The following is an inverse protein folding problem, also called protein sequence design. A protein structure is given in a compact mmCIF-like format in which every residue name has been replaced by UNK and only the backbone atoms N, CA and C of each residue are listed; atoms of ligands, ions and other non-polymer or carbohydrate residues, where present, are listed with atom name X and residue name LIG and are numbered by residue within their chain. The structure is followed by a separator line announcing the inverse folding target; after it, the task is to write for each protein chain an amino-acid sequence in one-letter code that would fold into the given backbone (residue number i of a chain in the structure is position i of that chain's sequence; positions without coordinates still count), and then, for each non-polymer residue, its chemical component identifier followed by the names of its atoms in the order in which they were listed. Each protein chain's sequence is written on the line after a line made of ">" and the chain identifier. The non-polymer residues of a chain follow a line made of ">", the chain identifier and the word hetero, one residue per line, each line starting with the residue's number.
data_IF_495276163732
#
_entry.id   IF_495276163732
#
_cell.length_a   1.000
_cell.length_b   1.000
_cell.length_c   1.000
_cell.angle_alpha   90.00
_cell.angle_beta   90.00
_cell.angle_gamma   90.00
#
_symmetry.space_group_name_H-M   'P 1'
#
loop_
_entity.id
_entity.type
_entity.pdbx_description
1 polymer ?
#
# COMPACT_ATOMS: atom_id res chain seq x y z
N UNK A 1 0.77 -3.98 -0.87
CA UNK A 1 0.58 -4.90 -0.69
C UNK A 1 1.27 -5.78 -1.58
N UNK A 2 2.24 -6.03 -2.15
CA UNK A 2 3.31 -6.89 -2.36
C UNK A 2 4.89 -7.12 -1.37
N UNK A 3 4.61 -5.83 -0.46
CA UNK A 3 6.02 -6.02 0.78
C UNK A 3 5.81 -7.62 1.60
N UNK A 4 6.68 -8.14 1.82
CA UNK A 4 6.68 -9.35 2.64
C UNK A 4 6.73 -10.30 1.84
N UNK A 5 5.60 -10.60 0.46
CA UNK A 5 5.55 -11.62 -0.07
C UNK A 5 7.02 -12.15 -0.95
N UNK A 6 6.57 -13.69 -0.58
CA UNK A 6 7.67 -14.06 -1.78
C UNK A 6 7.21 -14.77 -2.73
N UNK A 7 7.50 -14.56 -3.95
CA UNK A 7 7.23 -14.45 -5.55
C UNK A 7 8.45 -15.29 -5.99
N UNK A 8 7.99 -15.97 -6.96
CA UNK A 8 8.64 -17.21 -7.43
C UNK A 8 8.26 -16.48 -9.11
N UNK A 9 9.32 -16.29 -9.72
CA UNK A 9 9.54 -15.74 -10.79
C UNK A 9 9.68 -17.02 -12.16
N UNK A 10 8.97 -17.69 -12.86
CA UNK A 10 8.93 -17.98 -13.86
C UNK A 10 9.57 -17.14 -14.80
N UNK A 11 11.12 -17.71 -15.91
CA UNK A 11 11.31 -17.16 -16.96
C UNK A 11 11.15 -18.22 -18.08
N UNK A 12 10.72 -18.11 -18.98
CA UNK A 12 10.80 -19.09 -20.44
C UNK A 12 11.08 -18.37 -21.45
N UNK A 13 11.71 -19.19 -22.55
CA UNK A 13 12.47 -18.89 -23.75
C UNK A 13 12.02 -18.31 -24.82
N UNK A 14 11.90 -16.39 -24.23
CA UNK A 14 11.67 -15.45 -25.80
C UNK A 14 12.31 -14.12 -25.45
N UNK A 15 12.08 -13.34 -26.81
CA UNK A 15 12.87 -12.29 -26.71
C UNK A 15 12.46 -11.05 -25.26
N UNK A 16 11.04 -11.39 -25.14
CA UNK A 16 10.82 -10.41 -24.15
C UNK A 16 11.49 -10.50 -22.45
N UNK A 17 11.96 -12.04 -22.39
CA UNK A 17 13.13 -12.27 -21.33
C UNK A 17 13.88 -11.05 -20.61
N UNK A 18 13.99 -10.36 -21.64
CA UNK A 18 15.52 -9.16 -20.88
C UNK A 18 14.24 -8.18 -20.14
N UNK A 19 13.41 -7.94 -20.30
CA UNK A 19 12.40 -7.62 -19.73
C UNK A 19 12.25 -7.62 -18.39
N UNK A 20 12.39 -8.75 -17.98
CA UNK A 20 12.21 -9.18 -16.73
C UNK A 20 13.27 -8.99 -15.52
N UNK A 21 14.19 -8.50 -15.84
CA UNK A 21 15.23 -8.03 -15.09
C UNK A 21 14.79 -6.19 -14.16
N UNK A 22 14.29 -5.44 -15.33
CA UNK A 22 13.41 -4.84 -14.50
C UNK A 22 11.82 -4.84 -13.71
N UNK A 23 11.53 -6.10 -14.28
CA UNK A 23 10.47 -6.51 -13.63
C UNK A 23 10.64 -7.22 -12.08
N UNK A 24 12.00 -7.62 -12.02
CA UNK A 24 12.68 -8.08 -10.77
C UNK A 24 12.72 -7.10 -9.66
N UNK A 25 13.31 -5.86 -10.49
CA UNK A 25 14.01 -4.75 -9.87
C UNK A 25 12.21 -3.84 -9.27
N UNK A 26 11.29 -3.83 -10.06
CA UNK A 26 10.31 -3.01 -9.27
C UNK A 26 9.47 -4.22 -8.43
N UNK A 27 9.41 -5.45 -8.67
CA UNK A 27 9.00 -6.42 -7.23
C UNK A 27 9.88 -6.28 -5.89
N UNK A 28 11.27 -5.84 -6.06
CA UNK A 28 11.99 -5.85 -5.23
C UNK A 28 11.84 -4.35 -4.37
N UNK A 29 11.98 -3.19 -5.15
CA UNK A 29 11.08 -2.10 -5.02
C UNK A 29 10.06 -2.08 -4.04
N UNK A 30 9.11 -2.89 -5.14
CA UNK A 30 7.31 -2.89 -4.08
C UNK A 30 7.29 -3.59 -2.87
N UNK A 31 8.53 -4.15 -2.10
CA UNK A 31 9.30 -5.10 -0.78
C UNK A 31 8.90 -6.41 -0.83
N UNK A 32 8.99 -7.05 -2.14
CA UNK A 32 9.00 -8.74 -2.24
C UNK A 32 9.86 -9.22 -2.13
N UNK A 33 10.37 -10.37 -1.62
CA UNK A 33 11.37 -11.65 -1.60
C UNK A 33 10.75 -12.41 -3.40
N UNK A 34 12.48 -12.43 -3.71
CA UNK A 34 11.99 -12.68 -5.26
C UNK A 34 13.15 -14.10 -5.66
N UNK A 35 12.93 -15.12 -5.81
CA UNK A 35 13.18 -16.23 -6.47
C UNK A 35 13.08 -16.40 -7.92
N UNK A 36 13.93 -16.95 -8.33
CA UNK A 36 13.72 -16.96 -10.04
C UNK A 36 14.11 -18.42 -10.26
N UNK A 37 12.92 -18.80 -11.72
CA UNK A 37 14.01 -20.31 -12.14
C UNK A 37 13.25 -19.91 -13.63
N UNK A 38 15.08 -20.19 -14.15
CA UNK A 38 14.79 -20.30 -15.81
C UNK A 38 14.59 -21.20 -16.12
N UNK A 39 13.71 -21.49 -17.75
CA UNK A 39 13.94 -22.76 -18.60
C UNK A 39 15.49 -22.65 -18.74
N UNK A 40 15.75 -23.47 -20.09
CA UNK A 40 17.06 -23.64 -20.13
C UNK A 40 17.11 -22.96 -21.51
N UNK A 41 15.94 -22.42 -22.41
CA UNK A 41 16.00 -21.66 -23.20
C UNK A 41 15.77 -20.12 -22.71
N UNK A 42 15.23 -19.74 -21.49
CA UNK A 42 15.65 -18.53 -21.39
C UNK A 42 16.90 -17.82 -21.15
N UNK A 43 18.04 -18.66 -20.77
CA UNK A 43 19.10 -18.53 -20.14
C UNK A 43 19.92 -17.58 -21.25
N UNK A 44 19.48 -18.05 -22.92
CA UNK A 44 19.67 -17.47 -23.82
C UNK A 44 19.07 -15.84 -24.00
N UNK A 45 18.45 -15.40 -23.49
CA UNK A 45 17.58 -14.03 -23.74
C UNK A 45 17.91 -13.34 -22.39
N UNK A 46 18.17 -13.92 -21.23
CA UNK A 46 18.79 -12.77 -19.90
C UNK A 46 19.39 -13.98 -18.92
N UNK A 47 20.94 -12.91 -18.54
CA UNK A 47 21.59 -13.50 -18.00
C UNK A 47 21.52 -13.84 -16.82
N UNK A 48 21.29 -15.62 -15.97
CA UNK A 48 21.18 -15.62 -14.78
C UNK A 48 21.85 -14.99 -13.63
N UNK A 49 23.42 -14.29 -13.88
CA UNK A 49 23.88 -13.56 -13.31
C UNK A 49 23.84 -12.04 -12.82
N UNK A 50 22.91 -11.77 -13.62
CA UNK A 50 22.10 -10.35 -13.71
C UNK A 50 20.99 -10.28 -12.75
N UNK A 51 20.28 -11.86 -13.16
CA UNK A 51 18.95 -11.98 -12.30
C UNK A 51 19.14 -11.93 -10.68
N UNK A 52 20.31 -12.93 -10.54
CA UNK A 52 20.53 -13.65 -9.83
C UNK A 52 21.24 -11.87 -8.49
N UNK A 53 21.52 -11.10 -9.36
CA UNK A 53 22.40 -10.01 -8.55
C UNK A 53 21.04 -8.87 -8.14
N UNK A 54 20.61 -9.16 -9.16
CA UNK A 54 19.21 -7.85 -8.80
C UNK A 54 18.48 -8.40 -8.12
N UNK A 55 17.36 -9.88 -8.08
CA UNK A 55 17.29 -10.71 -6.68
C UNK A 55 17.75 -10.64 -5.85
N UNK A 56 18.45 -10.67 -5.58
CA UNK A 56 19.62 -11.25 -4.28
C UNK A 56 19.27 -12.64 -3.97
N UNK A 57 19.08 -13.42 -4.99
CA UNK A 57 18.85 -15.12 -4.63
C UNK A 57 19.68 -15.64 -5.84
N UNK A 58 19.89 -16.58 -5.47
CA UNK A 58 20.30 -17.56 -6.81
C UNK A 58 19.14 -17.80 -7.86
N UNK A 59 19.54 -18.39 -9.16
CA UNK A 59 18.77 -18.41 -10.09
C UNK A 59 18.84 -19.97 -10.21
N UNK A 60 17.62 -20.68 -10.67
CA UNK A 60 17.54 -22.36 -10.95
C UNK A 60 17.44 -21.87 -11.97
N UNK A 61 17.87 -22.99 -12.64
CA UNK A 61 17.50 -23.73 -13.99
C UNK A 61 17.41 -25.17 -14.45
N UNK A 62 17.96 -26.09 -13.64
CA UNK A 62 18.08 -27.82 -13.50
C UNK A 62 17.76 -28.20 -12.19
N UNK A 63 17.29 -29.42 -12.48
CA UNK A 63 16.72 -30.48 -10.94
C UNK A 63 18.00 -30.40 -10.38
N UNK A 64 18.90 -30.75 -11.04
CA UNK A 64 20.28 -30.75 -10.44
C UNK A 64 21.30 -29.91 -10.07
N UNK A 65 21.59 -29.46 -8.76
CA UNK A 65 23.12 -28.79 -9.08
C UNK A 65 24.13 -29.30 -8.77
N UNK A 66 25.33 -28.83 -9.29
CA UNK A 66 26.78 -29.10 -8.97
C UNK A 66 27.73 -28.06 -8.92
N UNK A 67 28.15 -28.42 -7.71
CA UNK A 67 29.00 -27.36 -7.39
C UNK A 67 29.99 -28.12 -6.23
N UNK A 68 31.55 -27.92 -6.62
CA UNK A 68 32.40 -28.26 -5.48
C UNK A 68 32.37 -29.81 -5.10
N UNK A 69 32.43 -30.86 -6.03
CA UNK A 69 32.09 -32.09 -5.82
C UNK A 69 30.34 -32.75 -4.81
N UNK A 70 29.66 -31.40 -4.75
CA UNK A 70 28.25 -31.82 -4.09
C UNK A 70 27.63 -31.75 -4.97
N UNK A 71 26.66 -33.10 -5.12
CA UNK A 71 25.56 -33.02 -5.70
C UNK A 71 24.45 -32.44 -4.88
N UNK A 72 23.50 -31.87 -5.23
CA UNK A 72 22.11 -31.02 -4.35
C UNK A 72 21.12 -31.09 -5.60
N UNK A 73 19.82 -30.94 -5.34
CA UNK A 73 18.55 -31.37 -5.97
C UNK A 73 17.86 -30.00 -5.66
N UNK A 74 17.56 -29.26 -6.77
CA UNK A 74 16.58 -27.87 -6.15
C UNK A 74 15.14 -28.84 -6.17
N UNK A 75 14.91 -28.65 -4.64
CA UNK A 75 13.04 -28.44 -4.27
C UNK A 75 12.30 -28.27 -5.37
N UNK A 76 11.29 -28.62 -5.69
CA UNK A 76 10.23 -28.20 -6.72
C UNK A 76 9.44 -27.92 -5.93
N UNK A 77 9.31 -28.77 -5.25
CA UNK A 77 7.80 -28.80 -4.27
C UNK A 77 7.92 -27.80 -2.85
N UNK A 78 9.25 -27.76 -2.37
CA UNK A 78 9.52 -26.68 -1.44
C UNK A 78 9.77 -25.07 -2.17
N UNK A 79 9.99 -24.59 -3.72
CA UNK A 79 9.55 -24.00 -4.46
C UNK A 79 8.27 -23.44 -4.29
N UNK A 80 7.00 -24.50 -4.57
CA UNK A 80 6.32 -24.11 -4.76
C UNK A 80 5.37 -23.80 -3.82
N UNK A 81 5.68 -24.25 -2.46
CA UNK A 81 5.34 -24.08 -1.43
C UNK A 81 5.77 -22.43 -0.79
N UNK A 82 7.31 -22.54 -1.05
CA UNK A 82 7.43 -20.93 -0.77
C UNK A 82 6.40 -20.22 -1.25
N UNK A 83 6.64 -20.17 -2.26
CA UNK A 83 5.87 -19.13 -2.97
C UNK A 83 4.47 -18.73 -2.56
N UNK A 84 3.96 -17.53 -2.14
CA UNK A 84 2.83 -16.59 -2.12
C UNK A 84 2.48 -16.14 -3.07
N UNK A 85 2.71 -16.31 -4.10
CA UNK A 85 2.34 -16.05 -5.64
C UNK A 85 3.76 -16.51 -6.80
N UNK A 86 3.11 -17.29 -7.75
CA UNK A 86 3.75 -17.46 -8.70
C UNK A 86 3.45 -16.93 -10.16
N UNK A 87 4.54 -16.14 -10.75
CA UNK A 87 4.67 -15.04 -11.93
C UNK A 87 5.20 -15.79 -12.94
N UNK A 88 4.69 -16.34 -14.06
CA UNK A 88 5.73 -16.67 -15.39
C UNK A 88 5.92 -15.65 -16.33
N UNK A 89 6.45 -15.25 -16.64
CA UNK A 89 6.74 -14.09 -17.51
C UNK A 89 8.26 -13.92 -18.34
N UNK A 90 8.35 -13.55 -19.47
CA UNK A 90 7.00 -14.08 -20.03
C UNK A 90 6.40 -15.66 -20.67
N UNK A 91 5.38 -16.40 -20.86
CA UNK A 91 4.98 -16.89 -20.86
C UNK A 91 5.12 -17.54 -22.10
N UNK A 92 5.79 -17.93 -22.91
CA UNK A 92 5.78 -18.86 -23.67
C UNK A 92 4.94 -19.11 -24.95
N UNK A 93 4.04 -19.54 -25.73
CA UNK A 93 3.73 -20.41 -26.23
C UNK A 93 3.91 -21.63 -26.01
N UNK A 94 5.74 -22.41 -26.19
CA UNK A 94 5.63 -23.77 -25.70
C UNK A 94 5.27 -24.33 -24.43
N UNK A 95 5.91 -22.91 -23.68
CA UNK A 95 5.67 -23.74 -22.23
C UNK A 95 3.92 -23.47 -21.57
N UNK A 96 3.23 -22.68 -22.16
CA UNK A 96 2.18 -22.84 -21.89
C UNK A 96 1.24 -23.60 -22.65
N UNK A 97 1.69 -24.37 -23.19
CA UNK A 97 1.52 -25.75 -24.21
C UNK A 97 1.21 -26.85 -23.15
N UNK A 98 2.84 -27.08 -22.90
CA UNK A 98 3.22 -27.35 -21.71
C UNK A 98 2.24 -27.64 -20.73
N UNK A 99 2.11 -26.27 -20.00
CA UNK A 99 1.11 -25.93 -18.55
C UNK A 99 0.03 -26.25 -18.75
N UNK A 100 -0.71 -26.31 -20.13
CA UNK A 100 -1.82 -26.67 -20.69
C UNK A 100 -2.68 -28.12 -20.71
N UNK A 101 -1.14 -29.30 -20.48
CA UNK A 101 -1.33 -30.86 -20.76
C UNK A 101 -0.51 -31.40 -19.69
N UNK A 102 -0.12 -30.58 -18.58
CA UNK A 102 0.34 -31.39 -17.34
C UNK A 102 1.92 -31.93 -18.13
N UNK A 103 2.33 -31.19 -18.78
CA UNK A 103 3.80 -31.89 -18.94
C UNK A 103 4.91 -31.38 -18.03
N UNK A 104 5.88 -31.95 -17.79
CA UNK A 104 7.14 -31.95 -16.29
C UNK A 104 7.68 -32.19 -16.82
N UNK A 105 8.78 -31.69 -17.19
CA UNK A 105 10.05 -31.87 -18.24
C UNK A 105 11.23 -30.74 -17.72
N UNK A 106 11.00 -30.09 -16.74
CA UNK A 106 11.64 -28.85 -16.67
C UNK A 106 11.23 -28.59 -14.82
N UNK A 107 12.55 -27.83 -14.20
CA UNK A 107 12.13 -27.55 -12.92
C UNK A 107 11.23 -26.50 -12.77
N UNK A 108 10.74 -25.33 -13.97
CA UNK A 108 9.37 -24.48 -13.90
C UNK A 108 8.24 -25.33 -13.54
N UNK A 109 8.35 -26.33 -14.56
CA UNK A 109 7.56 -27.31 -14.87
C UNK A 109 6.57 -27.81 -13.62
N UNK A 110 7.82 -28.20 -13.06
CA UNK A 110 7.91 -29.20 -11.83
C UNK A 110 7.45 -28.22 -11.04
N UNK A 111 7.89 -27.35 -10.02
CA UNK A 111 7.30 -26.17 -9.39
C UNK A 111 6.26 -25.53 -9.97
N UNK A 112 5.68 -25.40 -11.14
CA UNK A 112 4.49 -24.97 -11.22
C UNK A 112 3.47 -25.87 -11.25
N UNK A 113 3.53 -27.42 -11.58
CA UNK A 113 2.61 -28.33 -10.71
C UNK A 113 2.66 -28.78 -8.80
N UNK A 114 3.42 -28.05 -8.62
CA UNK A 114 3.66 -28.33 -7.17
C UNK A 114 2.71 -27.07 -6.22
N UNK A 115 2.76 -25.90 -7.10
CA UNK A 115 2.58 -24.50 -6.75
C UNK A 115 1.20 -24.66 -5.81
N UNK A 116 1.20 -24.22 -4.43
CA UNK A 116 -0.37 -23.96 -4.23
C UNK A 116 -0.80 -22.52 -3.51
N UNK A 117 -0.02 -21.71 -4.11
CA UNK A 117 -0.53 -20.26 -4.23
C UNK A 117 -0.93 -19.73 -5.98
N UNK A 118 -1.44 -18.76 -5.85
CA UNK A 118 -2.09 -18.38 -6.74
C UNK A 118 -0.86 -17.87 -8.42
N UNK A 119 -1.24 -18.84 -9.53
CA UNK A 119 -0.66 -17.93 -10.65
C UNK A 119 -0.72 -17.46 -10.92
N UNK A 120 0.20 -16.50 -11.69
CA UNK A 120 -0.08 -15.92 -12.98
C UNK A 120 0.96 -16.01 -14.17
N UNK A 121 0.24 -15.53 -15.40
CA UNK A 121 1.11 -15.82 -16.34
C UNK A 121 0.75 -14.57 -17.78
N UNK A 122 2.30 -14.21 -18.27
CA UNK A 122 2.33 -12.90 -18.49
C UNK A 122 2.82 -13.52 -20.36
N UNK A 123 1.15 -13.95 -21.59
CA UNK A 123 1.75 -14.38 -22.23
C UNK A 123 2.76 -13.40 -23.63
N UNK A 124 3.79 -13.60 -23.95
CA UNK A 124 4.91 -13.46 -25.04
C UNK A 124 5.17 -14.42 -26.32
N UNK A 125 4.91 -13.84 -27.34
CA UNK A 125 4.45 -14.43 -28.92
C UNK A 125 4.69 -13.67 -29.63
N UNK A 126 5.06 -14.50 -31.05
CA UNK A 126 4.66 -13.44 -32.07
C UNK A 126 3.10 -13.28 -32.90
N UNK A 127 2.58 -12.86 -33.63
CA UNK A 127 1.03 -12.40 -33.81
C UNK A 127 0.39 -13.45 -34.67
N UNK A 128 0.73 -14.38 -35.33
CA UNK A 128 0.42 -15.23 -35.90
C UNK A 128 0.12 -16.94 -34.52
N UNK A 129 1.40 -16.61 -34.03
CA UNK A 129 1.11 -17.50 -32.33
C UNK A 129 0.54 -17.05 -31.50
N UNK A 130 0.02 -15.79 -31.40
CA UNK A 130 -0.90 -15.74 -30.67
C UNK A 130 -2.42 -15.71 -30.67
N UNK A 131 -2.76 -15.73 -32.02
CA UNK A 131 -3.97 -15.52 -32.84
C UNK A 131 -4.07 -17.49 -33.13
N UNK A 132 -3.04 -18.32 -33.23
CA UNK A 132 -3.39 -19.67 -33.31
C UNK A 132 -3.90 -20.32 -32.24
N UNK A 133 -5.11 -21.65 -32.88
CA UNK A 133 -5.77 -22.31 -32.03
C UNK A 133 -5.76 -22.62 -31.23
N UNK A 134 -4.44 -23.13 -31.13
CA UNK A 134 -3.16 -23.91 -30.06
C UNK A 134 -3.35 -23.19 -28.78
N UNK A 135 -2.75 -21.88 -29.01
CA UNK A 135 -2.73 -21.05 -27.94
C UNK A 135 -3.72 -20.58 -27.10
N UNK A 136 -4.88 -20.29 -27.96
CA UNK A 136 -6.24 -19.66 -27.79
C UNK A 136 -7.17 -21.01 -26.73
N UNK A 137 -6.71 -22.22 -27.43
CA UNK A 137 -7.04 -23.46 -26.12
C UNK A 137 -5.96 -23.71 -24.83
N UNK A 138 -5.05 -23.30 -24.58
CA UNK A 138 -4.05 -22.97 -23.89
C UNK A 138 -4.23 -21.97 -22.76
N UNK A 139 -4.89 -20.54 -23.37
CA UNK A 139 -5.12 -19.90 -22.29
C UNK A 139 -6.79 -20.34 -22.09
N UNK A 140 -7.76 -20.73 -22.63
CA UNK A 140 -8.93 -20.92 -21.73
C UNK A 140 -8.69 -22.07 -20.87
N UNK A 141 -7.60 -23.41 -21.26
CA UNK A 141 -7.22 -24.38 -20.23
C UNK A 141 -6.62 -23.91 -19.14
N UNK A 142 -5.70 -23.14 -18.96
CA UNK A 142 -4.99 -22.65 -17.89
C UNK A 142 -5.87 -21.32 -17.48
N UNK A 143 -6.72 -20.75 -17.90
CA UNK A 143 -8.30 -19.94 -16.97
C UNK A 143 -9.02 -21.17 -16.40
N UNK A 144 -8.93 -22.26 -16.84
CA UNK A 144 -9.83 -23.35 -16.05
C UNK A 144 -9.48 -23.77 -15.00
N UNK A 145 -7.74 -23.80 -15.04
CA UNK A 145 -7.06 -24.49 -13.65
C UNK A 145 -7.03 -23.06 -12.61
N UNK A 146 -7.59 -21.89 -12.70
CA UNK A 146 -7.34 -21.19 -11.58
C UNK A 146 -6.34 -20.25 -11.73
N UNK A 147 -5.39 -20.40 -12.91
CA UNK A 147 -4.67 -19.52 -13.43
C UNK A 147 -4.89 -18.00 -13.99
N UNK A 148 -4.13 -17.04 -13.79
CA UNK A 148 -4.41 -15.75 -13.77
C UNK A 148 -3.56 -15.16 -15.05
N UNK A 149 -4.05 -15.00 -15.83
CA UNK A 149 -3.67 -14.47 -17.40
C UNK A 149 -3.61 -13.06 -16.93
N UNK A 150 -2.26 -12.37 -17.44
CA UNK A 150 -2.36 -11.01 -17.47
C UNK A 150 -1.90 -11.05 -19.02
N UNK A 151 -2.96 -10.17 -19.59
CA UNK A 151 -3.22 -9.71 -21.05
C UNK A 151 -1.94 -9.68 -21.70
N UNK A 152 -1.71 -9.99 -23.04
CA UNK A 152 -0.53 -9.67 -24.14
C UNK A 152 -1.40 -7.95 -24.49
N UNK A 153 -0.41 -6.86 -24.69
CA UNK A 153 -0.21 -5.80 -25.65
C UNK A 153 -0.12 -5.89 -26.57
N UNK A 154 -0.55 -4.62 -27.59
CA UNK A 154 -0.40 -4.80 -28.90
C UNK A 154 0.15 -3.83 -29.66
N UNK A 155 1.56 -3.86 -29.97
CA UNK A 155 2.38 -2.91 -30.65
C UNK A 155 3.58 -4.00 -31.87
N UNK A 156 4.68 -2.84 -32.19
CA UNK A 156 5.69 -3.65 -33.13
C UNK A 156 6.35 -4.81 -32.34
N UNK A 157 6.73 -5.83 -32.91
CA UNK A 157 7.25 -7.08 -32.89
C UNK A 157 8.67 -7.31 -32.57
N UNK A 158 9.24 -8.08 -32.64
CA UNK A 158 10.71 -8.94 -32.69
C UNK A 158 10.46 -8.97 -34.09
N UNK A 159 10.21 -9.71 -35.11
CA UNK A 159 9.85 -10.19 -36.58
C UNK A 159 9.70 -8.59 -37.63
N UNK A 160 9.13 -7.84 -36.79
CA UNK A 160 8.74 -6.18 -37.93
C UNK A 160 7.31 -6.10 -37.85
N UNK A 161 6.78 -7.05 -37.36
CA UNK A 161 5.06 -7.11 -37.59
C UNK A 161 4.80 -6.31 -36.46
N UNK A 162 3.39 -5.67 -36.55
CA UNK A 162 2.45 -5.07 -35.58
C UNK A 162 1.53 -5.71 -35.03
N UNK A 163 1.42 -5.70 -33.99
CA UNK A 163 0.02 -6.49 -33.41
C UNK A 163 -0.13 -7.09 -31.68
N UNK A 164 -1.16 -7.52 -31.66
CA UNK A 164 -1.15 -8.85 -30.15
C UNK A 164 -0.01 -9.86 -30.11
N UNK A 165 0.24 -9.74 -28.89
CA UNK A 165 1.09 -10.58 -28.38
C UNK A 165 2.80 -10.35 -27.76
N UNK A 166 2.61 -8.91 -27.35
CA UNK A 166 4.06 -8.40 -26.85
C UNK A 166 3.35 -8.67 -25.63
N UNK A 167 4.87 -9.31 -24.55
CA UNK A 167 4.37 -9.20 -23.03
C UNK A 167 3.93 -7.90 -22.67
N UNK A 168 3.23 -7.55 -21.51
CA UNK A 168 2.74 -6.72 -21.35
C UNK A 168 4.38 -5.72 -20.20
N UNK A 169 4.08 -4.55 -20.33
CA UNK A 169 5.04 -3.75 -19.24
C UNK A 169 5.21 -4.27 -17.99
N UNK A 170 6.90 -4.17 -17.27
CA UNK A 170 6.49 -4.48 -16.06
C UNK A 170 6.33 -3.77 -15.02
N UNK A 171 6.12 -2.45 -15.33
CA UNK A 171 4.92 -1.81 -14.37
C UNK A 171 3.60 -2.16 -14.52
N UNK A 172 3.32 -2.47 -15.71
CA UNK A 172 1.67 -3.32 -16.15
C UNK A 172 1.40 -4.24 -15.23
N UNK A 173 2.73 -5.61 -15.57
CA UNK A 173 2.46 -6.65 -14.83
C UNK A 173 2.42 -6.14 -13.16
N UNK A 174 3.22 -5.53 -12.89
CA UNK A 174 3.52 -5.26 -11.01
C UNK A 174 1.70 -4.51 -10.62
N UNK A 175 1.34 -3.53 -11.59
CA UNK A 175 -0.21 -3.15 -11.00
C UNK A 175 -1.22 -3.92 -10.97
N UNK A 176 -1.40 -4.94 -12.30
CA UNK A 176 -2.25 -6.23 -12.56
C UNK A 176 -2.31 -7.11 -10.97
N UNK A 177 -1.08 -7.14 -10.78
CA UNK A 177 -1.03 -8.36 -9.76
C UNK A 177 -1.28 -7.69 -8.20
N UNK A 178 -0.69 -6.36 -8.36
CA UNK A 178 -1.61 -5.50 -7.36
C UNK A 178 -2.88 -5.46 -7.15
N UNK A 179 -3.53 -5.13 -8.15
CA UNK A 179 -4.83 -4.80 -8.12
C UNK A 179 -5.72 -6.22 -7.67
N UNK A 180 -5.35 -7.30 -8.73
CA UNK A 180 -5.93 -8.35 -8.05
C UNK A 180 -5.86 -8.98 -6.69
N UNK A 181 -4.83 -8.66 -5.95
CA UNK A 181 -4.73 -8.74 -4.33
C UNK A 181 -5.47 -7.76 -3.73
N UNK A 182 -5.64 -6.75 -4.13
CA UNK A 182 -6.68 -5.39 -3.60
C UNK A 182 -8.17 -6.21 -3.46
N UNK A 183 -8.92 -7.04 -4.45
CA UNK A 183 -10.57 -7.24 -5.16
C UNK A 183 -11.26 -8.12 -3.61
N UNK A 184 -10.23 -8.77 -2.62
CA UNK A 184 -10.83 -9.58 -1.48
C UNK A 184 -10.29 -8.96 -0.38
N UNK A 185 -9.92 -7.46 -0.56
CA UNK A 185 -9.61 -6.62 0.75
C UNK A 185 -10.55 -6.09 1.56
N UNK A 186 -11.22 -5.54 2.47
CA UNK A 186 -12.16 -5.25 3.36
C UNK A 186 -12.61 -3.95 2.91
N UNK A 187 -11.49 -3.08 2.40
CA UNK A 187 -11.89 -1.44 2.52
C UNK A 187 -11.70 -1.45 0.88
N UNK A 188 -11.45 -2.41 -0.18
CA UNK A 188 -11.44 -2.40 -1.36
C UNK A 188 -12.27 -1.61 -2.36
N UNK A 189 -11.83 -0.60 -3.33
CA UNK A 189 -13.15 0.32 -3.90
C UNK A 189 -13.56 1.60 -2.81
N UNK A 190 -12.33 1.62 -1.61
CA UNK A 190 -13.26 2.64 -0.62
C UNK A 190 -11.86 4.04 -0.56
N UNK A 191 -12.24 5.03 -0.42
CA UNK A 191 -11.41 5.98 -0.82
C UNK A 191 -11.25 6.78 0.99
N UNK A 192 -10.57 6.75 1.33
CA UNK A 192 -10.10 7.30 2.75
C UNK A 192 -9.22 8.64 2.86
N UNK A 193 -9.87 9.91 3.57
CA UNK A 193 -9.11 10.49 3.91
C UNK A 193 -8.48 11.36 5.19
N UNK A 194 -7.16 10.75 5.36
CA UNK A 194 -6.43 11.18 6.74
C UNK A 194 -5.67 12.34 7.02
N UNK A 195 -6.53 12.81 8.37
CA UNK A 195 -5.42 14.20 8.49
C UNK A 195 -4.19 13.48 9.44
N UNK A 196 -2.95 13.57 9.49
CA UNK A 196 -1.82 13.31 10.51
C UNK A 196 -0.92 14.25 10.15
N UNK A 197 -0.10 14.31 11.80
CA UNK A 197 0.98 15.24 12.16
C UNK A 197 0.41 16.57 12.86
N UNK A 198 1.35 17.58 13.37
CA UNK A 198 1.00 19.08 13.99
C UNK A 198 0.24 19.79 12.85
N UNK A 199 -0.21 20.99 13.17
CA UNK A 199 -0.04 22.15 12.30
C UNK A 199 1.02 23.34 13.42
N UNK A 200 1.53 24.49 12.19
CA UNK A 200 2.84 25.40 12.72
C UNK A 200 2.69 26.13 12.32
N UNK A 201 1.78 27.12 13.43
CA UNK A 201 1.30 28.71 12.92
C UNK A 201 2.35 29.86 13.36
N UNK A 202 2.76 30.14 12.11
CA UNK A 202 3.77 31.08 11.69
C UNK A 202 3.78 32.32 12.71
N UNK A 203 4.78 32.62 13.66
CA UNK A 203 4.37 33.80 14.37
C UNK A 203 5.93 35.03 13.32
N UNK A 204 6.88 34.72 12.88
CA UNK A 204 7.54 35.10 11.81
C UNK A 204 8.20 33.62 11.16
N UNK A 205 9.31 34.52 10.34
CA UNK A 205 9.79 33.23 9.07
C UNK A 205 10.53 32.12 10.22
N UNK A 206 10.86 31.99 11.79
CA UNK A 206 11.93 32.05 12.12
C UNK A 206 10.82 30.73 13.13
N UNK A 207 10.45 31.44 14.04
CA UNK A 207 8.97 30.80 14.87
C UNK A 207 7.78 30.43 14.74
N UNK A 208 7.54 29.41 15.32
CA UNK A 208 5.95 29.19 15.08
C UNK A 208 5.25 28.22 16.73
N UNK A 209 3.89 28.18 16.59
CA UNK A 209 3.47 27.55 17.54
C UNK A 209 2.92 26.71 16.65
N UNK A 210 2.86 25.36 17.45
CA UNK A 210 2.62 24.19 17.37
C UNK A 210 2.59 22.81 18.31
N UNK A 211 2.22 21.88 17.91
CA UNK A 211 1.94 20.84 18.98
C UNK A 211 3.09 19.77 19.01
N UNK A 212 3.12 18.75 19.85
CA UNK A 212 4.21 17.69 19.98
C UNK A 212 3.81 16.23 19.08
N UNK A 213 2.74 16.80 18.19
CA UNK A 213 2.74 15.52 17.84
C UNK A 213 3.53 14.92 16.79
N UNK A 214 3.90 13.48 16.62
CA UNK A 214 5.07 12.90 15.61
C UNK A 214 4.16 12.80 14.56
N UNK A 215 3.03 12.36 14.57
CA UNK A 215 1.74 12.05 13.30
C UNK A 215 1.66 10.82 12.75
N UNK A 216 2.62 10.01 13.60
CA UNK A 216 2.98 8.50 13.53
C UNK A 216 1.35 7.93 13.52
N UNK A 217 -0.06 8.13 14.15
CA UNK A 217 -1.09 7.52 14.30
C UNK A 217 -1.30 7.57 13.42
N UNK A 218 -1.66 8.50 12.47
CA UNK A 218 -2.16 8.76 10.81
C UNK A 218 -1.29 8.65 9.91
N UNK A 219 -0.05 8.32 10.06
CA UNK A 219 0.60 7.38 9.26
C UNK A 219 0.35 5.64 9.05
N UNK A 220 -0.16 5.03 10.18
CA UNK A 220 -0.16 3.58 10.44
C UNK A 220 -1.28 3.70 9.91
N UNK A 221 -2.23 4.80 10.59
CA UNK A 221 -4.10 4.30 9.98
C UNK A 221 -4.29 4.01 8.41
N UNK A 222 -2.94 4.97 7.89
CA UNK A 222 -2.76 5.40 6.21
C UNK A 222 -2.53 4.08 5.69
N UNK A 223 -0.89 3.53 6.13
CA UNK A 223 -0.59 2.51 5.52
C UNK A 223 -1.36 1.28 6.03
N UNK A 224 -2.42 1.12 7.06
CA UNK A 224 -3.21 0.01 7.45
C UNK A 224 -4.33 -0.21 6.37
N UNK A 225 -5.26 1.38 6.00
CA UNK A 225 -6.21 1.28 5.17
C UNK A 225 -5.83 0.70 4.08
N UNK A 226 -4.94 1.48 3.01
CA UNK A 226 -3.80 1.11 2.16
C UNK A 226 -3.79 -0.95 2.17
N UNK A 227 -3.18 -0.80 2.86
CA UNK A 227 -3.08 -2.27 3.02
C UNK A 227 -4.56 -3.80 3.27
N UNK A 228 -5.40 -2.82 3.68
CA UNK A 228 -6.98 -3.36 3.71
C UNK A 228 -7.58 -2.87 2.23
N UNK A 229 -6.57 -2.23 1.01
CA UNK A 229 -7.26 -1.74 -0.18
C UNK A 229 -7.99 -0.86 -0.35
N UNK A 230 -7.91 0.17 0.42
CA UNK A 230 -8.27 1.39 0.48
C UNK A 230 -7.39 2.30 -1.02
N UNK A 231 -8.22 3.21 -1.40
CA UNK A 231 -7.32 4.18 -1.50
C UNK A 231 -7.47 5.73 -0.60
N UNK A 232 -6.04 5.79 -0.38
CA UNK A 232 -5.67 6.94 0.81
C UNK A 232 -5.27 8.38 0.21
N UNK A 233 -5.97 9.24 0.70
CA UNK A 233 -5.51 10.89 0.95
C UNK A 233 -4.88 11.22 1.79
N UNK A 234 -3.50 11.37 2.26
CA UNK A 234 -3.41 11.37 3.82
C UNK A 234 -2.61 13.06 3.67
N UNK A 235 -3.58 13.56 4.29
CA UNK A 235 -2.71 15.04 4.32
C UNK A 235 -1.92 15.31 5.79
N UNK A 236 -0.87 15.31 5.46
CA UNK A 236 -0.22 15.59 6.51
C UNK A 236 0.65 16.51 6.66
N UNK A 237 0.80 17.42 8.76
CA UNK A 237 1.57 18.30 8.78
C UNK A 237 3.13 18.18 8.60
N UNK A 238 3.69 18.88 9.57
CA UNK A 238 5.26 18.91 9.85
C UNK A 238 5.76 17.38 10.20
N UNK A 239 6.36 16.51 9.75
CA UNK A 239 6.64 15.42 10.60
C UNK A 239 7.70 14.72 9.30
N UNK A 240 8.76 13.90 10.15
CA UNK A 240 9.75 13.48 9.23
C UNK A 240 9.20 11.83 8.66
N UNK A 241 7.87 11.50 9.60
CA UNK A 241 7.82 10.36 8.77
C UNK A 241 7.53 9.81 6.72
N UNK A 242 7.72 8.87 6.49
CA UNK A 242 7.47 8.43 5.01
C UNK A 242 6.85 7.75 4.69
N UNK A 243 5.73 7.41 4.11
CA UNK A 243 5.19 6.21 3.41
C UNK A 243 5.65 6.03 2.28
N UNK A 244 5.68 5.13 1.74
CA UNK A 244 5.87 4.79 0.12
C UNK A 244 4.76 3.38 -0.02
N UNK A 245 3.52 3.74 -0.28
CA UNK A 245 2.75 2.79 -0.67
C UNK A 245 1.78 3.26 -2.03
N UNK A 246 1.63 2.42 -2.68
CA UNK A 246 1.31 2.68 -4.10
C UNK A 246 -0.26 3.82 -4.17
N UNK A 247 -1.18 3.22 -3.39
CA UNK A 247 -2.47 3.77 -2.86
C UNK A 247 -2.78 4.70 -2.07
N UNK A 248 -1.56 5.26 -1.55
CA UNK A 248 -1.39 6.52 -0.45
C UNK A 248 -1.06 7.79 -1.22
N UNK A 249 -1.91 8.81 -1.59
CA UNK A 249 -1.41 10.05 -1.95
C UNK A 249 -1.00 11.14 -1.07
N UNK A 250 -0.11 11.11 -0.51
CA UNK A 250 0.55 12.04 0.67
C UNK A 250 0.94 13.65 -0.13
N UNK A 251 -0.10 14.11 0.79
CA UNK A 251 -0.06 15.91 0.55
C UNK A 251 0.57 16.38 1.79
N UNK A 252 1.79 17.43 1.29
CA UNK A 252 2.36 17.84 2.86
C UNK A 252 1.43 19.40 2.91
N UNK A 253 1.51 19.98 4.03
CA UNK A 253 0.86 20.96 4.85
C UNK A 253 1.75 21.83 5.81
N UNK A 254 1.56 22.89 6.51
CA UNK A 254 2.41 23.37 7.53
C UNK A 254 1.32 24.08 8.40
N UNK A 255 0.48 24.65 7.93
CA UNK A 255 -0.12 25.38 8.58
C UNK A 255 -1.92 24.68 9.00
N UNK A 256 -2.87 24.92 10.13
CA UNK A 256 -3.96 24.48 9.78
C UNK A 256 -5.04 25.09 8.78
N UNK A 257 -4.66 26.29 8.15
CA UNK A 257 -5.50 26.49 6.88
C UNK A 257 -4.80 26.43 5.89
N UNK A 258 -4.00 25.69 5.37
CA UNK A 258 -3.31 24.82 4.19
C UNK A 258 -4.04 23.21 4.44
N UNK A 259 -4.26 23.16 5.70
CA UNK A 259 -4.94 21.21 5.86
C UNK A 259 -5.87 22.03 5.76
N UNK A 260 -6.72 22.90 6.53
CA UNK A 260 -8.09 22.92 6.08
C UNK A 260 -8.65 22.80 4.66
N UNK A 261 -8.15 24.12 3.59
CA UNK A 261 -7.81 23.61 2.37
C UNK A 261 -7.53 22.80 1.43
N UNK A 262 -6.77 21.99 1.60
CA UNK A 262 -6.69 20.52 1.29
C UNK A 262 -7.55 19.35 1.88
N UNK A 263 -7.48 19.36 2.72
CA UNK A 263 -8.62 18.72 3.09
C UNK A 263 -10.19 18.80 2.25
N UNK A 264 -10.45 19.92 2.45
CA UNK A 264 -11.58 20.38 1.45
C UNK A 264 -12.07 19.87 -0.03
N UNK A 265 -10.42 19.92 -0.70
CA UNK A 265 -10.65 19.87 -2.00
C UNK A 265 -11.16 18.28 -2.03
N UNK A 266 -10.54 17.06 -1.64
CA UNK A 266 -10.44 16.16 -1.65
C UNK A 266 -12.17 15.49 -0.65
N UNK A 267 -12.67 15.79 0.26
CA UNK A 267 -13.47 15.28 1.39
C UNK A 267 -15.15 15.09 0.42
N UNK A 268 -15.55 16.04 -0.81
CA UNK A 268 -16.64 15.30 -0.92
C UNK A 268 -16.34 13.87 -1.40
N UNK A 269 -15.34 13.64 -2.09
CA UNK A 269 -15.31 11.91 -3.06
C UNK A 269 -15.04 11.21 -2.11
N UNK A 270 -14.91 11.29 -0.76
CA UNK A 270 -14.25 10.73 0.26
C UNK A 270 -15.56 9.73 0.51
N UNK A 271 -15.16 8.20 0.99
CA UNK A 271 -16.09 7.13 1.60
C UNK A 271 -16.27 7.64 3.24
N UNK A 272 -14.60 7.78 3.92
CA UNK A 272 -14.46 7.46 5.00
C UNK A 272 -13.43 8.81 4.94
N UNK A 273 -13.88 9.39 5.98
CA UNK A 273 -12.35 10.54 6.85
C UNK A 273 -11.86 10.55 8.56
N UNK A 274 -10.54 10.41 8.19
CA UNK A 274 -10.31 9.98 10.26
C UNK A 274 -9.29 11.20 10.42
N UNK A 275 -9.69 12.34 11.18
CA UNK A 275 -9.38 13.32 12.00
C UNK A 275 -7.90 12.96 12.94
N UNK A 276 -6.95 12.57 12.76
CA UNK A 276 -5.69 12.18 13.83
C UNK A 276 -4.97 12.90 14.16
N UNK A 277 -5.23 14.18 13.58
CA UNK A 277 -3.89 15.57 13.13
C UNK A 277 -3.80 15.91 14.40
N UNK A 278 -2.76 16.90 14.90
CA UNK A 278 -3.14 17.99 16.18
C UNK A 278 -3.35 19.02 15.51
N UNK A 279 -4.53 19.73 14.89
CA UNK A 279 -4.24 21.09 14.76
C UNK A 279 -4.53 21.91 15.78
N UNK A 280 -3.55 23.05 15.05
CA UNK A 280 -3.73 24.08 16.26
C UNK A 280 -4.99 24.83 16.65
N UNK A 281 -4.80 25.17 17.62
CA UNK A 281 -6.89 26.16 17.71
C UNK A 281 -6.52 27.04 18.03
N UNK A 282 -5.07 27.68 17.59
CA UNK A 282 -5.41 29.37 17.45
C UNK A 282 -4.00 29.69 16.81
N UNK A 283 -4.47 30.83 16.70
CA UNK A 283 -2.83 31.23 15.18
C UNK A 283 -2.31 32.42 15.80
N UNK A 284 -1.73 32.97 15.27
CA UNK A 284 -1.05 34.64 15.19
C UNK A 284 -1.86 34.99 14.31
N UNK A 285 -2.62 36.38 14.91
CA UNK A 285 -3.63 37.18 14.35
C UNK A 285 -3.14 38.07 12.84
N UNK A 286 -1.80 37.98 12.81
CA UNK A 286 -0.75 38.17 12.14
C UNK A 286 0.39 37.44 12.12
N UNK A 287 1.21 37.03 10.91
CA UNK A 287 2.56 36.78 10.86
C UNK A 287 3.09 38.38 10.49
N UNK A 288 4.62 38.24 11.18
CA UNK A 288 5.30 39.17 10.83
C UNK A 288 6.19 38.36 9.31
N UNK A 289 6.07 38.99 8.72
CA UNK A 289 7.71 38.94 6.58
C UNK A 289 8.80 38.88 7.95
N UNK A 290 8.89 39.27 8.68
CA UNK A 290 10.41 39.52 8.90
C UNK A 290 10.48 38.87 10.61
N UNK A 291 11.75 38.40 10.90
CA UNK A 291 11.74 37.92 12.10
C UNK A 291 12.12 38.82 13.14
N UNK A 292 11.21 38.75 14.27
CA UNK A 292 10.85 39.78 15.15
C UNK A 292 12.66 40.33 16.26
N UNK A 293 12.96 41.11 15.92
CA UNK A 293 13.99 41.78 16.68
C UNK A 293 13.77 41.80 18.10
N UNK A 294 15.19 40.83 18.40
CA UNK A 294 15.28 40.91 20.36
C UNK A 294 15.38 42.88 21.03
N UNK A 295 14.90 43.90 20.43
CA UNK A 295 15.04 44.79 20.94
C UNK A 295 13.95 45.32 22.21
N UNK A 296 13.14 44.79 22.34
CA UNK A 296 12.59 44.24 23.97
C UNK A 296 12.39 43.45 24.78
N UNK A 297 11.87 43.93 25.89
CA UNK A 297 12.07 43.08 26.77
C UNK A 297 11.31 42.18 26.77
N UNK A 298 10.34 42.48 26.43
CA UNK A 298 8.73 41.33 26.21
C UNK A 298 8.51 41.29 25.07
N UNK A 299 7.63 40.34 24.78
CA UNK A 299 7.03 39.61 23.32
C UNK A 299 5.38 39.68 23.53
N UNK A 300 4.23 40.02 23.12
CA UNK A 300 3.35 39.79 22.67
C UNK A 300 2.68 39.66 21.32
N UNK A 301 2.54 38.21 21.48
CA UNK A 301 1.36 37.34 20.20
C UNK A 301 0.44 37.38 20.46
N UNK A 302 -0.51 38.57 19.38
CA UNK A 302 -1.99 38.32 19.50
C UNK A 302 -2.54 36.83 18.90
N UNK A 303 -3.43 36.30 19.15
CA UNK A 303 -3.79 34.80 18.49
C UNK A 303 -5.42 34.95 18.50
N UNK A 304 -5.84 34.26 17.17
CA UNK A 304 -7.03 34.20 16.96
C UNK A 304 -7.36 32.88 16.80
N UNK A 305 -8.70 32.51 16.73
CA UNK A 305 -8.82 30.78 16.64
C UNK A 305 -8.69 30.63 15.14
N UNK A 306 -8.90 29.06 15.18
CA UNK A 306 -8.38 28.37 13.88
C UNK A 306 -9.65 27.95 13.35
N UNK A 307 -9.91 27.79 11.83
CA UNK A 307 -10.71 26.77 11.64
C UNK A 307 -10.86 25.24 11.52
N UNK A 308 -12.08 24.99 12.45
CA UNK A 308 -12.42 23.61 12.85
C UNK A 308 -12.37 22.70 11.71
N UNK A 309 -11.53 22.17 11.21
CA UNK A 309 -11.37 20.90 9.85
C UNK A 309 -12.64 19.84 10.35
N UNK A 310 -12.50 19.32 11.35
CA UNK A 310 -13.39 18.23 11.72
C UNK A 310 -14.90 18.62 11.73
N UNK A 311 -15.25 20.13 12.43
CA UNK A 311 -16.55 20.45 12.84
C UNK A 311 -16.90 20.61 11.03
N UNK A 312 -16.02 21.38 9.89
CA UNK A 312 -16.73 22.07 8.88
C UNK A 312 -17.06 20.39 8.06
N UNK A 313 -16.03 19.51 8.36
CA UNK A 313 -16.64 18.32 7.73
C UNK A 313 -17.77 17.93 8.14
N UNK A 314 -18.07 17.60 9.61
CA UNK A 314 -19.25 17.12 10.09
C UNK A 314 -20.37 18.16 9.46
N UNK A 315 -20.42 19.32 9.33
CA UNK A 315 -21.30 20.34 8.88
C UNK A 315 -21.66 20.18 7.41
N UNK A 316 -20.50 19.43 6.83
CA UNK A 316 -20.45 19.40 5.31
C UNK A 316 -21.08 17.85 4.57
N UNK A 317 -21.41 17.22 5.54
CA UNK A 317 -21.38 15.56 5.63
C UNK A 317 -22.73 14.98 5.01
N UNK A 318 -22.19 14.41 3.60
CA UNK A 318 -23.38 13.81 3.01
C UNK A 318 -23.86 12.06 3.24
N UNK A 319 -22.59 11.76 3.12
CA UNK A 319 -22.73 10.49 3.14
C UNK A 319 -21.36 9.41 3.92
N UNK A 320 -20.39 10.58 3.98
CA UNK A 320 -18.96 10.40 4.65
C UNK A 320 -19.32 9.42 6.15
N UNK A 321 -18.52 8.54 6.28
CA UNK A 321 -18.64 7.90 7.94
C UNK A 321 -17.32 8.84 8.42
N UNK A 322 -17.11 9.96 9.21
CA UNK A 322 -16.38 10.45 10.15
C UNK A 322 -15.96 10.35 11.03
N UNK A 323 -14.55 10.32 11.44
CA UNK A 323 -13.90 9.60 13.04
C UNK A 323 -13.09 10.71 13.48
N UNK A 324 -13.10 10.98 14.47
CA UNK A 324 -12.74 12.30 15.05
C UNK A 324 -11.60 11.33 16.67
N UNK A 325 -10.70 11.94 16.78
CA UNK A 325 -9.87 12.03 17.96
C UNK A 325 -10.37 12.52 19.03
N UNK A 326 -9.92 12.41 20.02
CA UNK A 326 -9.91 12.92 21.16
C UNK A 326 -9.07 12.67 22.44
N UNK A 327 -8.16 13.39 22.84
CA UNK A 327 -7.20 13.59 23.84
C UNK A 327 -7.45 14.64 25.08
N UNK A 328 -8.28 14.20 25.79
CA UNK A 328 -8.60 15.04 27.26
C UNK A 328 -7.97 14.44 28.09
N UNK A 329 -7.02 15.37 29.32
CA UNK A 329 -7.07 14.85 30.52
C UNK A 329 -8.18 14.93 31.72
N UNK A 330 -9.48 15.21 31.75
CA UNK A 330 -10.24 15.38 32.36
C UNK A 330 -11.70 15.15 31.96
N UNK A 331 -12.61 14.56 32.52
CA UNK A 331 -13.59 14.23 31.52
C UNK A 331 -13.92 13.48 30.88
N UNK A 332 -13.10 12.33 30.42
CA UNK A 332 -12.38 12.36 29.10
C UNK A 332 -13.35 11.98 28.41
N UNK A 333 -14.61 10.70 28.92
CA UNK A 333 -15.37 9.99 27.95
C UNK A 333 -16.68 11.43 28.03
N UNK A 334 -17.05 12.26 29.17
CA UNK A 334 -18.17 12.65 28.56
C UNK A 334 -17.73 14.10 27.36
N UNK A 335 -16.57 14.33 27.62
CA UNK A 335 -15.89 15.30 26.82
C UNK A 335 -16.26 14.74 25.17
N UNK A 336 -15.73 13.70 25.05
CA UNK A 336 -15.64 12.71 23.93
C UNK A 336 -17.07 12.72 23.41
N UNK A 337 -18.01 12.61 24.17
CA UNK A 337 -18.90 12.20 24.03
C UNK A 337 -19.86 13.83 23.16
N UNK A 338 -19.92 14.65 23.66
CA UNK A 338 -19.72 15.52 24.06
C UNK A 338 -19.49 16.35 22.19
N UNK A 339 -18.18 16.11 22.02
CA UNK A 339 -17.22 15.96 20.78
C UNK A 339 -18.31 15.50 19.38
N UNK A 340 -18.21 14.14 20.10
CA UNK A 340 -18.92 13.80 18.98
C UNK A 340 -20.44 13.90 18.58
N UNK A 341 -21.00 14.38 19.03
CA UNK A 341 -22.75 15.21 19.24
C UNK A 341 -22.45 16.48 18.33
N UNK A 342 -21.67 17.03 18.82
CA UNK A 342 -21.27 18.56 18.41
C UNK A 342 -20.57 18.48 16.82
N UNK A 343 -19.75 17.98 16.58
CA UNK A 343 -19.16 17.60 15.37
C UNK A 343 -20.05 16.88 14.29
N UNK A 344 -21.03 16.09 14.84
CA UNK A 344 -21.62 15.28 13.97
C UNK A 344 -20.57 13.72 13.42
N UNK A 345 -20.14 13.40 14.56
CA UNK A 345 -19.34 12.48 13.78
C UNK A 345 -19.87 11.21 13.89
N UNK A 346 -19.21 9.93 12.97
CA UNK A 346 -19.71 8.67 13.75
C UNK A 346 -19.19 7.69 14.75
N UNK A 347 -18.04 8.24 14.85
CA UNK A 347 -17.41 7.53 16.19
C UNK A 347 -15.90 8.48 16.04
N UNK A 348 -15.47 8.51 18.03
CA UNK A 348 -14.61 9.15 18.27
C UNK A 348 -13.65 8.36 18.64
N UNK A 349 -12.19 8.17 18.75
CA UNK A 349 -11.19 7.67 19.23
C UNK A 349 -10.40 8.70 20.84
N UNK A 350 -10.66 8.24 21.48
CA UNK A 350 -10.34 8.28 23.02
C UNK A 350 -9.29 7.69 23.10
N UNK A 351 -7.91 8.92 23.23
CA UNK A 351 -6.41 8.51 23.49
C UNK A 351 -6.53 8.37 25.05
N UNK A 352 -6.19 7.50 25.82
CA UNK A 352 -6.38 7.57 27.51
C UNK A 352 -4.69 8.02 27.48
N UNK A 353 -4.07 9.32 28.31
CA UNK A 353 -3.23 10.11 28.66
C UNK A 353 -2.92 9.55 30.03
N UNK A 354 -3.56 8.66 31.28
CA UNK A 354 -3.46 8.36 32.25
C UNK A 354 -2.63 6.93 32.27
N UNK A 355 -2.69 5.96 31.27
CA UNK A 355 -1.56 4.73 31.50
C UNK A 355 -0.59 5.40 31.18
N UNK A 356 0.67 4.82 31.84
CA UNK A 356 2.39 4.50 31.38
C UNK A 356 2.76 4.63 30.25
N UNK A 357 3.19 5.35 29.19
CA UNK A 357 3.65 4.47 27.92
C UNK A 357 2.52 4.65 26.53
N UNK A 358 1.24 5.53 27.31
CA UNK A 358 0.14 6.10 25.67
C UNK A 358 0.42 7.30 25.41
N UNK A 359 -0.28 8.05 24.09
CA UNK A 359 -0.22 9.31 23.95
C UNK A 359 0.79 9.86 22.65
N UNK A 360 0.80 11.28 22.99
CA UNK A 360 1.69 12.10 22.05
C UNK A 360 3.08 11.41 22.16
N UNK A 361 4.27 11.27 21.28
CA UNK A 361 6.13 10.92 21.07
C UNK A 361 5.71 10.11 21.79
N UNK A 362 5.04 9.04 21.71
CA UNK A 362 4.92 7.10 21.97
C UNK A 362 4.64 6.28 21.14
N UNK A 363 5.69 5.24 21.09
CA UNK A 363 5.24 4.43 20.04
C UNK A 363 4.08 3.52 20.33
N UNK A 364 3.57 3.15 21.37
CA UNK A 364 2.14 2.35 21.91
C UNK A 364 0.83 3.45 21.99
N UNK A 365 0.20 3.19 22.58
CA UNK A 365 -1.50 3.96 22.49
C UNK A 365 -2.56 3.01 23.15
N UNK A 366 -3.64 3.40 24.30
CA UNK A 366 -4.69 3.13 24.79
C UNK A 366 -5.48 3.81 23.84
N UNK A 367 -7.01 3.09 23.68
CA UNK A 367 -7.94 4.00 23.03
C UNK A 367 -9.17 3.62 23.32
N UNK A 368 -10.09 4.06 23.21
CA UNK A 368 -11.63 3.95 23.28
C UNK A 368 -12.10 4.24 22.31
N UNK A 369 -12.81 3.13 21.81
CA UNK A 369 -13.82 3.80 20.40
C UNK A 369 -15.12 3.90 20.95
N UNK A 370 -15.85 5.08 20.60
CA UNK A 370 -16.79 5.28 21.01
C UNK A 370 -17.83 5.72 19.79
N UNK A 371 -18.64 5.21 19.59
CA UNK A 371 -19.62 5.32 17.86
C UNK A 371 -20.99 6.75 18.63
N UNK A 372 -21.63 6.86 17.40
CA UNK A 372 -22.89 7.36 17.34
C UNK A 372 -23.66 7.16 18.25
N UNK A 373 -23.88 5.70 18.60
CA UNK A 373 -25.19 5.48 19.19
C UNK A 373 -24.39 5.06 20.84
N UNK A 374 -22.98 5.93 21.23
CA UNK A 374 -22.45 6.31 22.37
C UNK A 374 -21.84 4.59 23.08
N UNK A 375 -21.90 3.43 22.12
CA UNK A 375 -21.40 2.69 23.01
C UNK A 375 -19.50 2.67 22.71
N UNK A 376 -19.08 2.06 23.69
CA UNK A 376 -17.75 2.13 23.90
C UNK A 376 -16.95 0.79 24.03
N UNK A 377 -16.06 0.57 22.84
CA UNK A 377 -15.47 -0.48 23.47
C UNK A 377 -13.50 0.20 23.63
N UNK A 378 -13.25 -0.99 24.63
CA UNK A 378 -12.06 -0.32 25.16
C UNK A 378 -10.58 -1.40 24.32
N UNK A 379 -9.79 -0.80 24.02
CA UNK A 379 -8.44 -1.86 23.75
C UNK A 379 -7.13 -1.55 24.54
N UNK A 380 -6.64 -2.59 24.72
CA UNK A 380 -5.40 -2.10 25.44
C UNK A 380 -4.30 -1.60 24.74
N UNK A 381 -2.93 -1.40 25.33
CA UNK A 381 -2.04 -0.93 25.49
C UNK A 381 -1.91 -1.58 24.17
N UNK A 382 -1.23 -0.91 22.79
CA UNK A 382 -0.53 -1.81 21.67
C UNK A 382 0.23 -0.64 21.39
N UNK A 383 0.74 -1.28 20.20
CA UNK A 383 1.43 -0.09 19.17
C UNK A 383 0.37 0.80 18.95
N UNK A 384 1.23 1.93 17.99
CA UNK A 384 0.37 2.67 16.79
C UNK A 384 0.13 1.56 15.68
N UNK A 385 0.47 0.83 15.04
CA UNK A 385 0.27 -0.29 13.91
C UNK A 385 -1.01 -1.00 14.23
N UNK A 386 -0.73 -2.03 15.62
CA UNK A 386 -2.11 -2.27 16.35
C UNK A 386 -3.16 -1.36 16.37
N UNK A 387 -3.31 -0.27 16.90
CA UNK A 387 -4.25 0.61 17.06
C UNK A 387 -5.11 0.86 15.90
N UNK A 388 -3.82 0.99 14.92
CA UNK A 388 -5.04 1.44 13.22
C UNK A 388 -5.61 0.37 12.98
N UNK A 389 -4.96 -1.35 13.21
CA UNK A 389 -5.96 -2.03 12.30
C UNK A 389 -6.93 -2.17 13.92
N UNK A 390 -7.37 -2.16 14.90
CA UNK A 390 -8.14 -1.97 16.20
C UNK A 390 -9.70 -0.95 15.29
N UNK A 391 -9.04 0.26 15.10
CA UNK A 391 -10.07 1.52 15.01
C UNK A 391 -10.26 0.94 13.09
N UNK A 392 -9.58 0.64 12.47
CA UNK A 392 -9.98 0.38 10.88
C UNK A 392 -10.89 -0.90 10.92
N UNK A 393 -11.37 -2.12 11.87
CA UNK A 393 -11.80 -3.14 12.12
C UNK A 393 -13.42 -2.27 12.62
N UNK A 394 -13.08 -1.55 13.54
CA UNK A 394 -14.50 -1.03 14.26
C UNK A 394 -15.05 -0.34 13.10
N UNK A 395 -14.28 0.75 11.97
CA UNK A 395 -14.91 1.23 10.96
C UNK A 395 -16.07 0.17 10.31
N UNK A 396 -15.06 -0.49 9.47
CA UNK A 396 -15.59 -1.75 8.50
C UNK A 396 -16.90 -2.25 8.97
N UNK A 397 -16.54 -2.64 11.00
CA UNK A 397 -17.78 -2.95 10.88
C UNK A 397 -19.51 -2.94 11.36
N UNK A 398 -18.98 -1.15 10.88
CA UNK A 398 -20.12 -0.03 11.23
C UNK A 398 -20.68 0.20 10.04
N UNK A 399 -20.08 0.53 9.03
CA UNK A 399 -20.29 0.92 7.32
C UNK A 399 -20.72 -0.41 6.82
N UNK A 400 -21.26 -1.58 7.48
CA UNK A 400 -21.75 -2.74 6.66
C UNK A 400 -22.43 -3.38 7.37
N UNK A 401 -23.04 -2.83 8.65
CA UNK A 401 -24.02 -2.65 9.51
C UNK A 401 -25.34 -1.70 9.68
#
# INVERSE_FOLDING_TARGET
>A
MLGGKNILLGITGGIAAYKTTFLVRLLIKAGADVKVVLTDSASSFVSPLTLSALSKNPVLSSFVKEEDNSISWNNHVELGLWADLMLIAPATANTMSKMSHGTCDNLLLATYLSAKCPVFFAPAMDLDMYKHESTKLSFERLKSFGNIMIPATSGELASGLHGEGRMAEPEDIVQFIQTYLSKGLPLSGKKILITAGPTYEAIDPVRFIGNHSSGLMGYELAKAAANMGAEVVLVSGPSDLSVQHHSIKLLKVVSADEMYNTVHEYYKDIDIAISAAAVADYKPKKAADQKIKKKESKLTIDLVKNKDILLSMGEQKENQFIVGFALETENEIENAQGKLKRKNLDAIVLNSLNDSGAGFGKQTNKISFIDKNLNIKTFDLKTKAEVALDILNEIITRIHA
#
